data_IF_288794507689
#
_entry.id   IF_288794507689
#
_cell.length_a   1.000
_cell.length_b   1.000
_cell.length_c   1.000
_cell.angle_alpha   90.00
_cell.angle_beta   90.00
_cell.angle_gamma   90.00
#
_symmetry.space_group_name_H-M   'P 1'
#
loop_
_entity.id
_entity.type
_entity.pdbx_description
1 polymer ?
#
# COMPACT_ATOMS: atom_id res chain seq x y z
N UNK A 1 6.37 -1.39 21.01
CA UNK A 1 6.64 -0.43 20.29
C UNK A 1 7.09 -0.93 18.46
N UNK A 2 5.76 -1.21 17.73
CA UNK A 2 6.29 -1.26 15.81
C UNK A 2 6.84 -0.17 15.23
N UNK A 3 8.09 -1.22 14.78
CA UNK A 3 8.54 -0.10 13.74
C UNK A 3 8.12 0.12 12.32
N UNK A 4 8.64 1.31 11.83
CA UNK A 4 8.19 1.82 10.35
C UNK A 4 9.05 1.21 9.36
N UNK A 5 8.43 0.10 8.40
CA UNK A 5 9.61 -0.70 7.98
C UNK A 5 9.48 -0.52 6.26
N UNK A 6 8.67 0.61 5.70
CA UNK A 6 8.32 0.92 4.66
C UNK A 6 7.42 2.91 4.35
N UNK A 7 8.07 3.30 3.41
CA UNK A 7 7.42 4.91 4.06
C UNK A 7 7.59 4.52 1.90
N UNK A 8 5.88 5.65 1.19
CA UNK A 8 6.01 5.73 0.11
C UNK A 8 5.09 6.72 -0.40
N UNK A 9 5.27 7.52 -1.06
CA UNK A 9 4.88 8.88 -1.84
C UNK A 9 3.99 8.33 -2.82
N UNK A 10 2.70 9.18 -2.84
CA UNK A 10 1.46 9.14 -4.03
C UNK A 10 1.68 10.44 -4.44
N UNK A 11 2.74 11.03 -5.39
CA UNK A 11 2.97 12.50 -5.78
C UNK A 11 1.46 13.00 -6.94
N UNK A 12 1.08 12.66 -7.54
CA UNK A 12 -0.44 12.68 -7.76
C UNK A 12 -1.19 12.88 -6.94
N UNK A 13 -1.64 12.91 -6.18
CA UNK A 13 -2.34 12.41 -5.00
C UNK A 13 -1.88 13.78 -3.22
N UNK A 14 -0.82 13.73 -3.54
CA UNK A 14 -0.14 14.29 -2.54
C UNK A 14 -0.26 13.48 -1.47
N UNK A 15 -0.56 12.11 -1.38
CA UNK A 15 -0.35 11.14 -0.22
C UNK A 15 0.86 10.46 0.32
N UNK A 16 1.07 10.19 1.70
CA UNK A 16 1.92 9.54 2.07
C UNK A 16 1.59 8.23 2.63
N UNK A 17 1.57 7.32 2.27
CA UNK A 17 1.86 5.85 2.70
C UNK A 17 3.24 5.41 3.99
N UNK A 18 2.63 5.18 4.83
CA UNK A 18 3.71 4.26 6.23
C UNK A 18 3.04 2.76 6.81
N UNK A 19 4.29 2.13 6.54
CA UNK A 19 3.50 0.65 7.09
C UNK A 19 4.64 0.11 8.37
N UNK A 20 4.19 -0.54 9.17
CA UNK A 20 4.51 -0.55 10.32
C UNK A 20 5.11 -2.30 10.10
N UNK A 21 5.66 -2.85 11.11
CA UNK A 21 6.22 -3.77 11.67
C UNK A 21 4.98 -4.72 11.42
N UNK A 22 4.18 -4.75 12.19
CA UNK A 22 2.73 -5.44 12.06
C UNK A 22 1.67 -5.60 10.74
N UNK A 23 2.01 -4.86 10.06
CA UNK A 23 1.00 -4.50 8.80
C UNK A 23 -0.11 -3.74 8.78
N UNK A 24 0.13 -2.71 9.59
CA UNK A 24 -0.56 -1.65 9.90
C UNK A 24 -0.10 -0.34 8.89
N UNK A 25 -0.94 -0.40 7.85
CA UNK A 25 -0.86 0.76 6.67
C UNK A 25 -1.17 2.09 7.13
N UNK A 26 -0.71 3.27 7.35
CA UNK A 26 -1.45 4.83 7.42
C UNK A 26 -1.08 5.08 6.14
N UNK A 27 -2.26 6.02 5.71
CA UNK A 27 -1.84 6.95 4.24
C UNK A 27 -2.29 8.30 4.93
N UNK A 28 -1.18 9.41 5.22
CA UNK A 28 -1.36 10.35 5.41
C UNK A 28 -1.90 11.51 4.14
N UNK A 29 -2.37 12.26 4.59
CA UNK A 29 -2.85 13.62 3.90
C UNK A 29 -2.55 14.95 4.13
N UNK A 30 -1.90 16.34 3.38
CA UNK A 30 -1.49 17.19 4.32
C UNK A 30 -2.45 18.12 3.88
N UNK A 31 -3.15 18.87 4.77
CA UNK A 31 -4.12 19.92 4.29
C UNK A 31 -4.07 20.93 5.45
N UNK A 32 -3.73 22.64 4.62
CA UNK A 32 -3.36 24.11 5.35
C UNK A 32 -2.11 23.63 6.21
N UNK A 33 -1.29 22.65 6.01
CA UNK A 33 0.09 23.03 6.31
C UNK A 33 -0.30 21.54 7.64
N UNK A 34 -1.06 21.07 8.09
CA UNK A 34 -0.93 19.90 9.31
C UNK A 34 -1.50 18.26 8.48
N UNK A 35 -0.97 17.54 8.75
CA UNK A 35 -0.71 16.00 8.64
C UNK A 35 -2.06 15.31 9.61
N UNK A 36 -2.81 14.41 8.65
CA UNK A 36 -3.88 13.98 9.30
C UNK A 36 -3.84 12.17 8.31
N UNK A 37 -3.79 10.98 9.93
CA UNK A 37 -4.57 10.05 8.49
C UNK A 37 -5.92 10.08 7.67
N UNK A 38 -5.61 9.70 6.55
CA UNK A 38 -6.87 9.70 5.84
C UNK A 38 -7.71 8.59 5.78
N UNK A 39 -6.70 7.17 5.64
CA UNK A 39 -6.89 6.04 5.41
C UNK A 39 -6.41 4.85 6.50
N UNK A 40 -6.81 3.72 6.96
CA UNK A 40 -5.78 3.19 8.18
C UNK A 40 -6.14 1.51 7.20
N UNK A 41 -5.34 0.42 6.84
CA UNK A 41 -5.89 -0.17 6.72
C UNK A 41 -4.47 -1.31 7.41
N UNK A 42 -5.50 -2.21 8.28
CA UNK A 42 -4.88 -3.40 9.36
C UNK A 42 -5.38 -4.45 9.07
N UNK A 43 -4.60 -5.30 8.20
CA UNK A 43 -4.77 -6.55 8.57
C UNK A 43 -3.71 -7.97 9.85
N UNK A 44 -3.14 -7.37 10.11
CA UNK A 44 -2.72 -7.71 11.45
C UNK A 44 -1.36 -8.73 10.81
N UNK A 45 -1.21 -8.50 9.52
CA UNK A 45 -0.08 -9.26 8.32
C UNK A 45 0.80 -8.31 7.71
N UNK A 46 2.33 -9.00 7.90
CA UNK A 46 3.15 -7.61 7.45
C UNK A 46 3.23 -7.38 6.23
N UNK A 47 3.45 -6.33 5.76
CA UNK A 47 3.66 -5.86 4.52
C UNK A 47 5.12 -6.09 3.69
N UNK A 48 5.22 -7.07 2.89
CA UNK A 48 6.41 -7.26 1.92
C UNK A 48 6.90 -6.09 1.01
N UNK A 49 5.37 -5.61 0.40
CA UNK A 49 5.78 -4.62 -0.13
C UNK A 49 4.68 -4.09 -0.42
N UNK A 50 4.70 -2.68 -0.98
CA UNK A 50 3.64 -1.40 -1.13
C UNK A 50 4.46 -0.66 -3.13
N UNK A 51 3.72 -0.42 -3.37
CA UNK A 51 3.57 0.65 -4.89
C UNK A 51 1.90 1.47 -4.91
N UNK A 52 2.17 2.22 -5.06
CA UNK A 52 1.07 3.23 -5.51
C UNK A 52 1.27 2.93 -7.20
N UNK A 53 0.34 2.87 -7.75
CA UNK A 53 0.45 3.15 -9.55
C UNK A 53 1.10 4.73 -10.03
N UNK A 54 1.45 4.36 -11.34
CA UNK A 54 2.28 6.07 -11.88
C UNK A 54 1.15 7.08 -11.72
N UNK A 55 0.18 6.91 -11.70
CA UNK A 55 -0.85 7.85 -12.21
C UNK A 55 -1.46 8.02 -10.68
N UNK A 56 -1.23 6.95 -9.30
CA UNK A 56 -1.54 7.66 -8.11
C UNK A 56 -2.68 6.91 -7.63
N UNK A 57 -3.66 6.62 -8.88
CA UNK A 57 -5.42 6.11 -8.22
C UNK A 57 -5.14 5.26 -7.56
N UNK A 58 -4.45 3.63 -7.83
CA UNK A 58 -3.79 2.73 -7.30
C UNK A 58 -2.98 2.64 -6.63
N UNK A 59 -3.57 1.58 -5.58
CA UNK A 59 -2.00 0.74 -4.45
C UNK A 59 -1.80 -0.63 -4.48
N UNK A 60 -0.98 -1.25 -4.82
CA UNK A 60 -0.88 -2.45 -4.44
C UNK A 60 0.08 -2.92 -3.58
N UNK A 61 -0.37 -3.74 -2.36
CA UNK A 61 -0.09 -4.41 -1.27
C UNK A 61 -0.06 -5.52 -1.31
N UNK A 62 1.49 -6.25 -1.16
CA UNK A 62 1.53 -7.57 -1.20
C UNK A 62 1.96 -7.89 0.47
N UNK A 63 1.42 -8.86 1.16
CA UNK A 63 1.38 -9.34 2.25
C UNK A 63 2.39 -10.43 2.61
N UNK A 64 3.09 -11.04 3.87
CA UNK A 64 3.71 -11.96 4.30
C UNK A 64 3.15 -13.55 3.96
N UNK A 65 1.85 -13.28 4.35
CA UNK A 65 0.94 -14.59 3.74
C UNK A 65 0.86 -15.08 2.44
N UNK A 66 1.30 -14.05 1.28
CA UNK A 66 0.56 -14.69 0.16
C UNK A 66 -0.26 -13.50 -0.40
N UNK A 67 -1.30 -13.22 0.62
CA UNK A 67 -2.27 -12.71 -0.05
C UNK A 67 -1.69 -10.85 -1.12
N UNK A 68 -2.58 -10.69 -1.59
CA UNK A 68 -2.20 -9.59 -3.16
C UNK A 68 -3.32 -8.51 -3.01
N UNK A 69 -3.75 -7.42 -2.51
CA UNK A 69 -4.53 -6.21 -2.77
C UNK A 69 -4.34 -5.23 -3.68
N UNK A 70 -5.13 -4.81 -4.00
CA UNK A 70 -4.92 -3.72 -5.20
C UNK A 70 -6.29 -2.95 -4.53
N UNK A 71 -5.77 -1.95 -4.21
CA UNK A 71 -6.79 -0.77 -3.73
C UNK A 71 -6.98 0.76 -4.59
N UNK A 72 -8.00 1.62 -4.08
CA UNK A 72 -7.77 2.65 -4.78
C UNK A 72 -7.76 3.96 -3.72
N UNK A 73 -6.87 4.62 -4.23
CA UNK A 73 -6.72 5.99 -3.77
C UNK A 73 -6.80 6.30 -2.33
N UNK A 74 -9.03 6.30 -2.73
CA UNK A 74 -9.73 6.67 -1.62
C UNK A 74 -10.22 5.29 -1.05
N UNK A 75 -9.51 4.38 -0.66
CA UNK A 75 -9.66 2.95 0.16
C UNK A 75 -11.14 2.22 -0.24
N UNK A 76 -10.71 2.17 -1.61
CA UNK A 76 -11.90 0.75 -2.59
C UNK A 76 -11.19 -0.11 -2.77
N UNK A 77 -11.03 -1.14 -2.43
CA UNK A 77 -10.64 -2.92 -3.12
C UNK A 77 -11.23 -2.42 -4.68
N UNK A 78 -10.49 -2.51 -5.22
CA UNK A 78 -10.35 -2.87 -6.87
C UNK A 78 -9.97 -4.51 -7.11
N UNK A 79 -9.48 -5.40 -6.45
CA UNK A 79 -8.59 -6.35 -6.74
C UNK A 79 -8.04 -7.62 -5.45
N UNK A 80 -8.26 -8.25 -5.59
CA UNK A 80 -7.15 -9.31 -4.55
C UNK A 80 -6.97 -10.61 -5.09
N UNK A 81 -6.17 -11.33 -4.58
CA UNK A 81 -5.70 -12.73 -4.69
C UNK A 81 -4.96 -13.29 -3.77
N UNK A 82 -5.13 -15.04 -3.19
CA UNK A 82 -4.14 -15.39 -2.32
C UNK A 82 -3.43 -16.17 -3.29
N UNK A 83 -2.44 -15.98 -3.43
CA UNK A 83 -0.99 -16.19 -4.35
C UNK A 83 -0.88 -17.71 -4.06
N UNK A 84 -1.16 -18.74 -3.69
CA UNK A 84 -1.04 -20.00 -3.53
C UNK A 84 0.65 -20.37 -3.51
N UNK A 85 1.60 -19.70 -2.99
CA UNK A 85 2.75 -20.32 -3.36
C UNK A 85 3.66 -20.24 -1.76
N UNK A 86 4.24 -21.39 -1.82
CA UNK A 86 5.10 -22.01 -0.50
C UNK A 86 6.74 -20.75 -0.52
N UNK A 87 6.62 -19.54 -1.29
CA UNK A 87 7.27 -18.75 -1.46
C UNK A 87 7.05 -17.19 -0.91
N UNK A 88 7.44 -16.45 -0.25
CA UNK A 88 7.12 -14.99 0.20
C UNK A 88 7.20 -14.11 -1.00
N UNK A 89 6.28 -13.17 -1.64
CA UNK A 89 6.16 -12.41 -2.29
C UNK A 89 7.18 -10.96 -2.12
N UNK A 90 8.28 -10.73 -2.92
CA UNK A 90 9.29 -10.00 -2.47
C UNK A 90 9.14 -8.65 -3.33
N UNK A 91 8.57 -8.41 -4.41
CA UNK A 91 8.25 -7.09 -5.11
C UNK A 91 7.08 -7.27 -5.56
N UNK A 92 6.86 -5.70 -6.34
CA UNK A 92 5.77 -6.13 -7.16
C UNK A 92 5.48 -4.60 -8.19
N UNK A 93 5.04 -4.58 -9.54
CA UNK A 93 5.78 -3.30 -9.71
C UNK A 93 4.34 -3.27 -10.54
N UNK A 94 3.92 -1.62 -11.25
CA UNK A 94 2.85 -1.18 -11.97
C UNK A 94 3.72 -1.32 -13.29
N UNK A 95 2.85 -1.66 -14.47
CA UNK A 95 3.61 -1.48 -15.73
C UNK A 95 3.52 0.24 -16.07
N UNK A 96 4.53 0.87 -17.06
CA UNK A 96 4.73 2.46 -17.14
C UNK A 96 3.59 3.23 -17.01
N UNK A 97 2.82 2.87 -18.08
CA UNK A 97 1.60 3.27 -18.65
C UNK A 97 0.01 3.06 -17.77
N UNK A 98 0.08 1.87 -16.84
CA UNK A 98 -0.67 1.81 -15.55
C UNK A 98 -1.32 0.87 -16.44
N UNK A 99 -1.12 0.42 -17.85
CA UNK A 99 -2.41 -0.60 -18.24
C UNK A 99 -1.78 -1.42 -18.31
N UNK A 100 -2.23 -2.88 -18.37
CA UNK A 100 -2.36 -4.50 -18.35
C UNK A 100 -1.06 -4.88 -17.26
#
# INVERSE_FOLDING_TARGET
>A
WTTVILVKWNEPYQKLASCDSSGIIFVWIKYEGRWSIELINDRNTPVTHFSWSHDGRMALICYQDGFVLVGSVAGQRYWSSMLALDSTITCGIWTPDDQQ
#
